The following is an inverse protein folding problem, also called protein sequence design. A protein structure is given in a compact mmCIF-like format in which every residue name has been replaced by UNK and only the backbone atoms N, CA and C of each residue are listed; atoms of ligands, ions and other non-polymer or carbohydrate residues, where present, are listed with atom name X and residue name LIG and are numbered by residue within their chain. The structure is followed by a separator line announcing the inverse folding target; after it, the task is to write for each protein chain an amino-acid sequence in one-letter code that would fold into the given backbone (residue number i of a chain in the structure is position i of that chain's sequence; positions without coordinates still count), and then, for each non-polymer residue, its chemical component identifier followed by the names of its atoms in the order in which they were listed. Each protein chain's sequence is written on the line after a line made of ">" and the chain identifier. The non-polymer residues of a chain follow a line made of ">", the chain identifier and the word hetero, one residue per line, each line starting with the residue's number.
data_IF_279003994472
#
_entry.id   IF_279003994472
#
_cell.length_a   1.000
_cell.length_b   1.000
_cell.length_c   1.000
_cell.angle_alpha   90.00
_cell.angle_beta   90.00
_cell.angle_gamma   90.00
#
_symmetry.space_group_name_H-M   'P 1'
#
loop_
_entity.id
_entity.type
_entity.pdbx_description
1 polymer ?
#
# COMPACT_ATOMS: atom_id res chain seq x y z
N UNK A 1 3.32 -9.23 -27.80
CA UNK A 1 3.73 -7.60 -28.38
C UNK A 1 3.43 -6.87 -26.59
N UNK A 2 4.39 -5.75 -27.05
CA UNK A 2 4.03 -5.02 -25.67
C UNK A 2 2.47 -3.98 -25.34
N UNK A 3 2.18 -3.98 -26.34
CA UNK A 3 0.54 -3.89 -26.36
C UNK A 3 -0.56 -4.79 -25.93
N UNK A 4 0.20 -5.96 -26.00
CA UNK A 4 -1.15 -6.77 -25.42
C UNK A 4 -0.42 -7.39 -24.42
N UNK A 5 0.62 -6.68 -23.33
CA UNK A 5 1.16 -7.02 -22.45
C UNK A 5 0.47 -5.89 -21.19
N UNK A 6 0.52 -4.90 -21.88
CA UNK A 6 0.21 -3.70 -21.07
C UNK A 6 -1.44 -3.04 -21.38
N UNK A 7 -2.13 -3.95 -21.89
CA UNK A 7 -3.83 -4.46 -21.40
C UNK A 7 -4.44 -3.95 -20.80
N UNK A 8 -4.94 -2.74 -20.59
CA UNK A 8 -5.91 -2.47 -19.12
C UNK A 8 -4.99 -1.96 -18.30
N UNK A 9 -3.61 -1.60 -18.57
CA UNK A 9 -2.83 -0.42 -17.52
C UNK A 9 -2.90 0.89 -18.78
N UNK A 10 -2.79 1.94 -17.99
CA UNK A 10 -2.10 3.17 -18.38
C UNK A 10 -1.20 3.11 -19.40
N UNK A 11 -1.57 3.81 -20.54
CA UNK A 11 -0.43 4.23 -21.50
C UNK A 11 0.96 4.15 -21.52
N UNK A 12 1.56 4.81 -20.55
CA UNK A 12 2.66 5.29 -19.93
C UNK A 12 3.26 3.58 -19.68
N UNK A 13 2.75 2.41 -19.46
CA UNK A 13 3.60 1.49 -19.08
C UNK A 13 4.13 1.27 -20.38
N UNK A 14 2.95 0.98 -21.48
CA UNK A 14 3.37 0.66 -22.95
C UNK A 14 4.65 1.16 -23.83
N UNK A 15 4.28 2.66 -23.11
CA UNK A 15 5.53 4.09 -23.50
C UNK A 15 7.11 3.74 -23.28
N UNK A 16 6.98 3.31 -21.67
CA UNK A 16 8.69 3.17 -21.16
C UNK A 16 9.15 1.42 -21.70
N UNK A 17 8.45 0.36 -21.99
CA UNK A 17 8.54 -0.48 -22.23
C UNK A 17 9.02 -0.61 -24.15
N UNK A 18 8.41 0.40 -25.05
CA UNK A 18 8.65 0.54 -26.16
C UNK A 18 9.89 1.69 -26.04
N UNK A 19 10.27 2.14 -25.32
CA UNK A 19 11.72 3.25 -25.18
C UNK A 19 12.58 2.70 -25.08
N UNK A 20 12.47 2.10 -23.52
CA UNK A 20 13.58 0.95 -23.04
C UNK A 20 14.05 -0.45 -23.77
N UNK A 21 13.04 -0.94 -25.13
CA UNK A 21 13.81 -2.13 -26.01
C UNK A 21 14.00 -0.87 -27.49
N UNK A 22 13.81 0.57 -27.49
CA UNK A 22 14.64 0.70 -28.91
C UNK A 22 15.70 1.62 -28.61
N UNK A 23 15.96 1.04 -27.43
CA UNK A 23 17.64 1.67 -27.15
C UNK A 23 18.80 1.09 -27.45
N UNK A 24 19.92 1.49 -28.46
CA UNK A 24 21.15 0.57 -28.64
C UNK A 24 22.05 0.74 -27.57
N UNK A 25 22.85 -0.45 -27.70
CA UNK A 25 24.26 -0.35 -26.78
C UNK A 25 24.31 0.94 -26.20
N UNK A 26 25.25 1.79 -26.71
CA UNK A 26 25.56 3.04 -26.76
C UNK A 26 24.46 4.14 -25.98
N UNK A 27 23.35 3.88 -26.18
CA UNK A 27 22.47 5.07 -26.06
C UNK A 27 22.29 5.49 -24.38
N UNK A 28 22.43 6.69 -23.58
CA UNK A 28 21.87 6.84 -22.68
C UNK A 28 20.93 7.22 -22.71
N UNK A 29 19.85 6.60 -21.80
CA UNK A 29 18.66 6.85 -21.50
C UNK A 29 18.70 7.99 -20.52
N UNK A 30 17.14 8.35 -21.39
CA UNK A 30 16.44 9.82 -21.31
C UNK A 30 15.68 9.40 -19.36
N UNK A 31 16.42 9.14 -18.27
CA UNK A 31 15.77 8.98 -17.01
C UNK A 31 14.81 10.00 -16.43
N UNK A 32 15.11 11.24 -16.96
CA UNK A 32 13.77 12.49 -16.43
C UNK A 32 12.76 12.32 -17.82
N UNK A 33 12.94 11.62 -18.84
CA UNK A 33 11.73 11.35 -19.41
C UNK A 33 10.72 10.06 -18.87
N UNK A 34 11.75 8.49 -18.53
CA UNK A 34 10.51 8.17 -18.12
C UNK A 34 10.03 8.05 -16.99
N UNK A 35 11.20 9.38 -15.67
CA UNK A 35 10.40 9.68 -14.23
C UNK A 35 9.08 10.65 -14.76
N UNK A 36 9.13 11.02 -15.47
CA UNK A 36 8.34 11.80 -15.95
C UNK A 36 6.63 11.58 -16.56
N UNK A 37 7.13 10.64 -17.30
CA UNK A 37 5.75 9.68 -17.78
C UNK A 37 5.05 9.56 -16.35
N UNK A 38 5.98 8.45 -15.39
CA UNK A 38 4.96 7.62 -13.76
C UNK A 38 4.46 8.72 -13.12
N UNK A 39 5.33 10.16 -12.96
CA UNK A 39 5.06 11.70 -12.52
C UNK A 39 3.67 12.18 -12.87
N UNK A 40 3.67 12.41 -13.87
CA UNK A 40 2.55 12.79 -14.87
C UNK A 40 1.30 11.80 -15.18
N UNK A 41 1.35 10.53 -14.90
CA UNK A 41 0.05 9.58 -13.87
C UNK A 41 -0.04 10.08 -13.16
N UNK A 42 1.12 9.80 -11.79
CA UNK A 42 0.86 9.80 -10.71
C UNK A 42 -0.19 10.91 -9.75
N UNK A 43 0.18 11.87 -10.71
CA UNK A 43 -0.70 13.36 -10.69
C UNK A 43 -2.06 13.63 -11.27
N UNK A 44 -2.22 13.16 -12.08
CA UNK A 44 -3.29 12.92 -12.87
C UNK A 44 -4.22 12.51 -12.04
N UNK A 45 -4.17 10.90 -11.79
CA UNK A 45 -4.43 9.55 -11.16
C UNK A 45 -5.40 10.48 -9.53
N UNK A 46 -4.49 11.77 -9.11
CA UNK A 46 -4.95 12.26 -7.72
C UNK A 46 -3.84 12.49 -6.77
N UNK A 47 -2.99 10.86 -6.74
CA UNK A 47 -1.95 10.49 -5.46
C UNK A 47 -1.30 11.53 -5.15
N UNK A 48 -0.62 11.11 -4.07
CA UNK A 48 0.44 12.26 -2.90
C UNK A 48 1.14 11.20 -3.05
N UNK A 49 2.56 12.30 -2.52
CA UNK A 49 3.93 11.29 -2.50
C UNK A 49 4.08 11.65 -0.91
N UNK A 50 3.42 10.47 -0.07
CA UNK A 50 3.01 10.46 1.43
C UNK A 50 3.86 9.77 1.76
N UNK A 51 4.32 8.86 1.01
CA UNK A 51 5.51 7.46 1.04
C UNK A 51 4.56 6.09 2.09
N UNK A 52 3.09 6.55 1.57
CA UNK A 52 2.17 5.21 1.95
C UNK A 52 1.82 4.33 0.81
N UNK A 53 2.60 3.37 1.54
CA UNK A 53 3.00 1.54 -0.03
C UNK A 53 1.33 0.96 0.48
N UNK A 54 1.21 -0.06 0.33
CA UNK A 54 0.00 -1.22 0.40
C UNK A 54 0.85 -1.74 1.48
N UNK A 55 1.53 -2.13 2.07
CA UNK A 55 2.32 -2.92 3.09
C UNK A 55 2.21 -1.73 4.41
N UNK A 56 2.51 -0.67 4.06
CA UNK A 56 2.34 0.65 5.24
C UNK A 56 0.52 0.38 5.68
N UNK A 57 -0.54 0.65 4.56
CA UNK A 57 -1.70 0.30 5.21
C UNK A 57 -1.79 -0.88 5.51
N UNK A 58 -1.41 -2.42 5.11
CA UNK A 58 -1.92 -3.50 6.01
C UNK A 58 -0.83 -3.28 7.51
N UNK A 59 0.09 -3.03 8.05
CA UNK A 59 1.07 -2.83 9.26
C UNK A 59 -0.11 -1.86 10.17
N UNK A 60 -0.73 -1.10 9.29
CA UNK A 60 -1.36 0.29 10.26
C UNK A 60 -2.68 -0.74 10.37
N UNK A 61 -3.28 -1.57 9.65
CA UNK A 61 -4.90 -2.29 9.94
C UNK A 61 -4.45 -3.61 10.89
N UNK A 62 -3.16 -4.12 10.68
CA UNK A 62 -2.53 -5.55 11.66
C UNK A 62 -2.76 -4.45 13.07
N UNK A 63 -1.87 -3.51 12.82
CA UNK A 63 -1.90 -2.72 14.53
C UNK A 63 -2.88 -2.31 15.21
N UNK A 64 -3.79 -2.02 14.13
CA UNK A 64 -4.98 -1.25 14.95
C UNK A 64 -6.09 -2.02 15.42
N UNK A 65 -6.09 -3.72 14.33
CA UNK A 65 -6.81 -4.83 15.16
C UNK A 65 -6.26 -5.28 16.51
N UNK A 66 -4.59 -5.48 16.55
CA UNK A 66 -4.17 -5.56 17.78
C UNK A 66 -4.12 -5.01 18.59
N UNK A 67 -4.59 -3.47 19.07
CA UNK A 67 -5.17 -2.76 19.35
C UNK A 67 -6.69 -2.87 19.99
N UNK A 68 -7.43 -3.20 19.27
CA UNK A 68 -9.17 -3.85 19.20
C UNK A 68 -9.12 -4.57 20.26
N UNK A 69 -7.86 -5.51 20.18
CA UNK A 69 -8.16 -6.94 20.60
C UNK A 69 -8.33 -6.91 22.00
N UNK A 70 -6.57 -5.98 22.06
CA UNK A 70 -6.32 -5.85 23.74
C UNK A 70 -6.97 -5.66 24.36
N UNK A 71 -8.04 -4.04 24.12
CA UNK A 71 -9.22 -3.58 24.99
C UNK A 71 -10.56 -4.18 25.27
N UNK A 72 -10.81 -5.31 24.47
CA UNK A 72 -11.80 -6.82 24.72
C UNK A 72 -11.13 -7.18 25.59
N UNK A 73 -9.46 -7.90 25.34
CA UNK A 73 -9.50 -8.74 26.67
C UNK A 73 -9.26 -8.49 27.77
N UNK A 74 -9.09 -6.74 28.21
CA UNK A 74 -8.54 -6.34 29.04
C UNK A 74 -10.08 -5.63 29.54
N UNK A 75 -11.26 -5.49 28.96
CA UNK A 75 -12.79 -5.50 29.55
C UNK A 75 -13.14 -6.82 29.87
N UNK A 76 -13.02 -7.95 29.07
CA UNK A 76 -13.84 -9.20 29.99
C UNK A 76 -12.94 -9.74 30.94
N UNK A 77 -11.29 -9.72 30.95
CA UNK A 77 -11.03 -9.58 32.25
C UNK A 77 -11.27 -9.16 33.29
N UNK A 78 -11.61 -7.75 33.53
CA UNK A 78 -12.19 -6.71 34.36
C UNK A 78 -13.67 -7.17 34.70
N UNK A 79 -14.48 -7.61 33.61
CA UNK A 79 -15.75 -7.92 34.17
C UNK A 79 -16.20 -9.43 34.82
N UNK A 80 -15.15 -10.42 34.48
CA UNK A 80 -14.83 -11.45 34.76
C UNK A 80 -14.47 -11.61 36.44
N UNK A 81 -13.33 -10.32 36.62
CA UNK A 81 -12.75 -10.37 38.25
C UNK A 81 -14.03 -9.54 38.95
N UNK A 82 -14.60 -8.16 38.72
CA UNK A 82 -16.37 -8.27 39.30
C UNK A 82 -16.90 -9.25 39.38
N UNK A 83 -17.41 -9.89 38.47
CA UNK A 83 -18.40 -11.16 39.23
C UNK A 83 -17.63 -12.15 39.84
N UNK A 84 -16.22 -12.42 39.71
CA UNK A 84 -15.59 -13.41 40.87
C UNK A 84 -15.91 -12.90 42.14
N UNK A 85 -15.47 -11.69 42.52
CA UNK A 85 -15.46 -11.13 43.76
C UNK A 85 -16.87 -10.90 44.54
N UNK A 86 -17.92 -10.69 43.78
CA UNK A 86 -19.34 -10.72 43.85
C UNK A 86 -19.94 -12.17 44.66
N UNK A 87 -19.34 -13.46 43.87
CA UNK A 87 -19.51 -14.69 44.08
C UNK A 87 -19.15 -15.27 45.21
N UNK A 88 -17.92 -14.54 45.83
CA UNK A 88 -17.31 -14.77 47.11
C UNK A 88 -17.31 -14.42 48.28
N UNK A 89 -18.78 -12.95 48.12
CA UNK A 89 -18.97 -12.13 49.18
C UNK A 89 -20.68 -12.54 49.23
N UNK A 90 -21.01 -13.72 48.89
CA UNK A 90 -22.73 -14.60 49.26
C UNK A 90 -22.33 -15.31 49.69
#
# INVERSE_FOLDING_TARGET
>A
PVETLCKGFPAEFAAYLNYTRSLRFEDKPDYSYLKRLFRELFIREGYHVDYVFDWTLKRIHENLKAEGSGQQEQKQQQQQQRERGDVEQA
#
